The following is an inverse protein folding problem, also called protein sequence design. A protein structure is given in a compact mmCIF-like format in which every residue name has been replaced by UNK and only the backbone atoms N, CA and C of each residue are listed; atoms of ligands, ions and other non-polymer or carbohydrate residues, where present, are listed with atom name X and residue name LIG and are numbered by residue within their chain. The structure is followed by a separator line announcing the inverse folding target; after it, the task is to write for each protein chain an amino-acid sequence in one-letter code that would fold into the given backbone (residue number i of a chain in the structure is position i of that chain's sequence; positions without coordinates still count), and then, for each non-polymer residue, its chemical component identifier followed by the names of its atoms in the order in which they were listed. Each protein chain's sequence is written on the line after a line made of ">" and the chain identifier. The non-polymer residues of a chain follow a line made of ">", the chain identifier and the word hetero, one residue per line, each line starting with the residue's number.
data_IF_091724853161
#
_entry.id   IF_091724853161
#
_cell.length_a   1.000
_cell.length_b   1.000
_cell.length_c   1.000
_cell.angle_alpha   90.00
_cell.angle_beta   90.00
_cell.angle_gamma   90.00
#
_symmetry.space_group_name_H-M   'P 1'
#
loop_
_entity.id
_entity.type
_entity.pdbx_description
1 polymer ?
#
# COMPACT_ATOMS: atom_id res chain seq x y z
N UNK A 1 -2.54 17.14 -25.94
CA UNK A 1 -2.51 16.16 -25.26
C UNK A 1 -3.39 14.95 -24.61
N UNK A 2 -3.87 14.24 -25.67
CA UNK A 2 -5.42 13.59 -24.85
C UNK A 2 -4.92 12.68 -24.13
N UNK A 3 -5.08 12.91 -22.58
CA UNK A 3 -5.01 11.75 -21.91
C UNK A 3 -5.90 10.66 -21.79
N UNK A 4 -5.37 9.76 -22.40
CA UNK A 4 -6.47 8.49 -22.11
C UNK A 4 -6.95 7.99 -21.02
N UNK A 5 -6.47 8.50 -19.89
CA UNK A 5 -7.45 8.43 -18.72
C UNK A 5 -8.00 10.07 -18.25
N UNK A 6 -8.81 9.81 -17.93
CA UNK A 6 -9.57 11.31 -17.38
C UNK A 6 -9.31 11.57 -16.20
N UNK A 7 -9.52 12.94 -15.70
CA UNK A 7 -9.10 13.63 -14.56
C UNK A 7 -9.99 13.03 -13.30
N UNK A 8 -11.33 12.65 -13.89
CA UNK A 8 -11.89 12.22 -13.07
C UNK A 8 -11.15 10.59 -12.50
N UNK A 9 -11.57 10.19 -13.32
CA UNK A 9 -11.05 8.96 -13.19
C UNK A 9 -9.80 8.51 -12.54
N UNK A 10 -8.87 9.39 -12.53
CA UNK A 10 -7.20 9.61 -11.49
C UNK A 10 -7.93 9.85 -10.62
N UNK A 11 -8.84 10.83 -10.07
CA UNK A 11 -8.96 11.60 -8.65
C UNK A 11 -10.01 10.23 -8.00
N UNK A 12 -10.83 9.69 -9.13
CA UNK A 12 -11.51 8.02 -7.97
C UNK A 12 -10.59 7.03 -7.90
N UNK A 13 -9.32 7.05 -8.64
CA UNK A 13 -8.59 5.98 -7.89
C UNK A 13 -7.60 6.63 -7.05
N UNK A 14 -6.59 7.41 -7.14
CA UNK A 14 -6.71 7.94 -5.73
C UNK A 14 -7.20 8.02 -4.74
N UNK A 15 -8.44 8.64 -4.61
CA UNK A 15 -8.97 8.73 -3.64
C UNK A 15 -9.94 7.40 -3.16
N UNK A 16 -9.65 6.24 -4.04
CA UNK A 16 -10.04 5.17 -3.24
C UNK A 16 -9.23 4.53 -2.73
N UNK A 17 -7.86 4.43 -3.19
CA UNK A 17 -6.12 4.20 -2.81
C UNK A 17 -6.19 4.75 -1.49
N UNK A 18 -6.42 5.65 -0.93
CA UNK A 18 -6.55 7.00 0.32
C UNK A 18 -7.76 6.19 1.15
N UNK A 19 -8.67 6.14 0.36
CA UNK A 19 -9.84 5.46 1.62
C UNK A 19 -9.47 4.14 2.15
N UNK A 20 -9.48 3.28 0.86
CA UNK A 20 -9.08 1.71 1.32
C UNK A 20 -7.81 1.64 2.29
N UNK A 21 -6.30 2.33 2.22
CA UNK A 21 -5.78 2.59 3.33
C UNK A 21 -6.23 3.64 4.96
N UNK A 22 -7.05 4.26 4.32
CA UNK A 22 -7.85 4.67 5.66
C UNK A 22 -8.09 3.85 5.99
N UNK A 23 -8.96 2.90 5.99
CA UNK A 23 -9.64 1.52 6.85
C UNK A 23 -8.78 0.94 7.41
N UNK A 24 -7.50 0.50 6.96
CA UNK A 24 -6.39 -0.18 7.29
C UNK A 24 -5.75 0.88 8.08
N UNK A 25 -5.44 1.99 8.02
CA UNK A 25 -4.84 2.92 9.54
C UNK A 25 -5.72 3.11 10.51
N UNK A 26 -6.87 3.16 10.74
CA UNK A 26 -7.87 3.43 11.34
C UNK A 26 -7.58 2.09 12.59
N UNK A 27 -7.52 0.72 11.88
CA UNK A 27 -7.39 -0.52 12.96
C UNK A 27 -6.11 -0.27 13.14
N UNK A 28 -4.74 0.30 12.76
CA UNK A 28 -3.89 0.74 13.66
C UNK A 28 -3.95 1.58 14.49
N UNK A 29 -4.28 2.61 14.21
CA UNK A 29 -4.31 3.91 15.36
C UNK A 29 -5.29 3.44 16.67
N UNK A 30 -6.70 2.68 16.40
CA UNK A 30 -6.97 2.53 17.22
C UNK A 30 -6.72 1.09 18.08
N UNK A 31 -5.28 0.52 18.16
CA UNK A 31 -4.67 -0.13 18.58
C UNK A 31 -3.17 0.48 19.02
N UNK A 32 -3.41 1.40 19.22
CA UNK A 32 -2.04 2.39 19.50
C UNK A 32 -0.70 1.87 18.87
N UNK A 33 -0.77 1.63 17.75
CA UNK A 33 0.12 0.91 17.08
C UNK A 33 1.20 2.05 15.85
N UNK A 34 2.43 2.42 15.91
CA UNK A 34 3.00 2.64 14.91
C UNK A 34 2.37 2.68 13.59
N UNK A 35 2.76 4.07 13.03
CA UNK A 35 2.37 4.58 11.83
C UNK A 35 0.59 4.22 11.90
N UNK A 36 0.56 5.07 12.23
CA UNK A 36 -1.08 4.91 11.86
C UNK A 36 -2.11 5.51 10.32
N UNK A 37 -3.47 6.00 10.38
CA UNK A 37 -4.64 6.74 9.72
C UNK A 37 -3.49 7.39 8.20
N UNK A 38 -2.59 8.47 8.97
CA UNK A 38 -1.78 9.00 8.28
C UNK A 38 -0.85 8.54 7.08
N UNK A 39 -0.21 7.64 7.72
CA UNK A 39 1.00 7.11 7.06
C UNK A 39 0.43 6.00 6.02
N UNK A 40 -0.35 4.91 6.30
CA UNK A 40 -1.26 4.18 5.24
C UNK A 40 -1.73 5.36 4.44
N UNK A 41 -2.56 6.10 4.16
CA UNK A 41 -3.21 6.84 3.56
C UNK A 41 -2.10 7.38 2.52
N UNK A 42 -1.05 8.45 2.57
CA UNK A 42 -0.19 8.66 2.25
C UNK A 42 1.12 7.71 1.17
N UNK A 43 1.39 6.39 1.82
CA UNK A 43 1.33 5.23 1.14
C UNK A 43 0.59 4.89 0.18
N UNK A 44 -0.29 4.67 0.50
CA UNK A 44 -1.19 4.33 -0.63
C UNK A 44 -1.51 5.76 -2.11
N UNK A 45 -1.86 6.70 -1.35
CA UNK A 45 -1.82 7.50 -2.33
C UNK A 45 -0.31 7.86 -3.25
N UNK A 46 0.43 7.92 -2.83
CA UNK A 46 2.05 8.27 -3.20
C UNK A 46 1.96 6.91 -4.39
N UNK A 47 1.82 5.80 -3.76
CA UNK A 47 1.85 4.27 -4.89
C UNK A 47 1.02 4.70 -6.25
N UNK A 48 -0.40 4.70 -6.00
CA UNK A 48 -1.09 4.93 -7.11
C UNK A 48 -1.29 6.13 -7.63
N UNK A 49 -0.46 7.18 -7.39
CA UNK A 49 0.05 8.15 -8.00
C UNK A 49 0.98 8.01 -8.87
N UNK A 50 2.32 7.53 -8.34
CA UNK A 50 3.29 7.00 -9.36
C UNK A 50 2.72 5.84 -10.22
N UNK A 51 1.80 4.99 -9.91
CA UNK A 51 1.33 4.23 -11.08
C UNK A 51 0.69 4.92 -12.43
N UNK A 52 -0.37 6.11 -12.12
CA UNK A 52 -0.91 6.76 -13.00
C UNK A 52 -0.08 7.57 -13.78
N UNK A 53 1.08 8.45 -13.60
CA UNK A 53 2.14 8.92 -13.52
C UNK A 53 2.84 7.94 -14.77
N UNK A 54 3.05 6.51 -14.84
CA UNK A 54 3.53 5.36 -15.44
C UNK A 54 2.77 5.04 -16.13
N UNK A 55 1.56 4.93 -16.04
CA UNK A 55 0.61 4.57 -17.36
C UNK A 55 0.36 5.67 -18.62
N UNK A 56 0.21 6.83 -17.91
CA UNK A 56 0.59 8.26 -18.73
C UNK A 56 2.14 8.47 -19.86
N UNK A 57 2.84 8.30 -19.32
CA UNK A 57 3.71 7.85 -19.72
C UNK A 57 4.04 6.50 -20.99
N UNK A 58 3.44 5.92 -20.57
CA UNK A 58 3.53 4.56 -21.28
C UNK A 58 2.06 4.63 -22.44
N UNK A 59 1.15 4.92 -22.02
CA UNK A 59 0.15 5.48 -23.26
C UNK A 59 0.80 6.75 -24.11
N UNK A 60 1.36 7.53 -23.78
CA UNK A 60 2.14 8.77 -24.48
C UNK A 60 2.99 8.39 -25.52
N UNK A 61 3.72 7.33 -25.08
CA UNK A 61 5.07 6.91 -26.16
C UNK A 61 4.59 5.59 -26.91
N UNK A 62 3.25 4.83 -26.71
CA UNK A 62 3.13 3.54 -27.12
C UNK A 62 2.13 4.38 -28.64
N UNK A 63 1.51 5.11 -28.20
CA UNK A 63 1.11 6.36 -29.81
C UNK A 63 2.37 6.54 -30.29
N UNK A 64 3.15 7.36 -30.02
CA UNK A 64 3.83 7.53 -30.88
C UNK A 64 4.91 6.92 -31.60
N UNK A 65 5.72 5.78 -30.93
CA UNK A 65 6.57 5.03 -32.25
C UNK A 65 6.55 3.57 -30.87
N UNK A 66 5.71 2.50 -32.37
CA UNK A 66 5.22 1.54 -32.34
C UNK A 66 6.62 0.13 -31.51
N UNK A 67 7.75 0.82 -32.04
CA UNK A 67 8.93 0.08 -31.95
C UNK A 67 9.61 0.83 -30.42
N UNK A 68 9.14 1.20 -29.53
CA UNK A 68 9.04 1.64 -28.20
C UNK A 68 8.48 0.34 -27.36
N UNK A 69 9.52 -0.27 -26.47
CA UNK A 69 8.74 -0.77 -25.83
C UNK A 69 9.19 -0.51 -24.35
N UNK A 70 7.97 0.19 -23.71
CA UNK A 70 8.07 0.39 -22.19
C UNK A 70 7.77 -0.64 -21.82
N UNK A 71 8.68 -1.20 -20.73
CA UNK A 71 8.11 -2.33 -19.65
C UNK A 71 7.59 -1.60 -18.29
N UNK A 72 6.17 -1.61 -18.51
CA UNK A 72 5.52 -1.00 -16.87
C UNK A 72 5.54 -1.58 -15.67
N UNK A 73 5.94 -2.86 -15.57
CA UNK A 73 6.59 -3.61 -14.86
C UNK A 73 8.01 -2.88 -13.89
N UNK A 74 8.83 -1.79 -14.62
CA UNK A 74 9.71 -1.46 -13.89
C UNK A 74 9.11 0.12 -13.08
N UNK A 75 7.95 0.24 -13.12
CA UNK A 75 7.75 1.53 -12.32
C UNK A 75 7.20 0.81 -11.10
N UNK A 76 5.99 -0.57 -11.58
CA UNK A 76 5.78 -1.21 -10.15
C UNK A 76 6.94 -2.11 -9.77
N UNK A 77 8.12 -1.93 -9.80
CA UNK A 77 8.96 -2.89 -9.30
C UNK A 77 10.10 -1.52 -8.31
N UNK A 78 9.64 -0.24 -8.99
CA UNK A 78 10.53 1.00 -8.50
C UNK A 78 9.60 1.36 -6.79
N UNK A 79 8.12 1.19 -6.93
CA UNK A 79 7.44 1.84 -6.41
C UNK A 79 7.60 0.71 -4.79
N UNK A 80 7.37 -1.11 -5.51
CA UNK A 80 7.53 -1.43 -4.50
C UNK A 80 9.08 -1.78 -3.41
N UNK A 81 9.98 -1.06 -4.41
CA UNK A 81 10.98 -1.31 -3.84
C UNK A 81 11.30 -0.09 -2.69
N UNK A 82 10.73 1.58 -3.21
CA UNK A 82 10.52 2.79 -2.11
C UNK A 82 9.46 2.41 -1.06
N UNK A 83 8.64 1.36 -1.30
CA UNK A 83 7.79 1.80 -0.43
C UNK A 83 8.32 0.50 0.78
N UNK A 84 8.96 -0.64 0.44
CA UNK A 84 9.52 -1.61 1.07
C UNK A 84 10.85 -1.04 2.03
N UNK A 85 11.54 0.27 1.74
CA UNK A 85 11.93 0.97 2.30
C UNK A 85 11.66 1.74 3.39
N UNK A 86 10.45 2.20 3.29
CA UNK A 86 9.71 2.84 4.28
C UNK A 86 9.18 1.62 5.22
N UNK A 87 8.76 0.64 4.66
CA UNK A 87 8.32 -0.45 5.49
C UNK A 87 9.97 -0.69 6.45
N UNK A 88 10.95 -0.96 5.98
CA UNK A 88 12.15 -1.55 6.60
C UNK A 88 12.39 -0.69 8.10
N UNK A 89 12.29 0.99 7.30
CA UNK A 89 12.58 2.33 8.10
C UNK A 89 11.87 2.63 9.65
N UNK A 90 10.04 1.72 9.17
CA UNK A 90 9.69 1.12 10.82
C UNK A 90 10.15 -0.25 11.43
N UNK A 91 10.77 -0.79 11.11
CA UNK A 91 11.93 -2.17 12.10
C UNK A 91 12.97 -1.44 12.72
N UNK A 92 12.64 -1.55 13.94
CA UNK A 92 13.69 -0.88 15.20
C UNK A 92 14.49 -2.35 15.78
N UNK A 93 15.59 -2.53 15.66
CA UNK A 93 16.20 -3.30 16.62
C UNK A 93 17.03 -2.63 18.10
N UNK A 94 16.45 -3.20 19.26
CA UNK A 94 17.08 -2.45 20.37
C UNK A 94 17.56 -3.69 21.21
N UNK A 95 18.69 -3.97 21.07
CA UNK A 95 19.31 -5.07 21.63
C UNK A 95 19.66 -6.31 21.34
N UNK A 96 18.89 -6.90 21.72
CA UNK A 96 18.16 -8.30 20.97
C UNK A 96 16.81 -8.32 20.82
N UNK A 97 15.95 -7.36 20.52
CA UNK A 97 14.54 -7.62 20.54
C UNK A 97 14.21 -6.61 19.08
N UNK A 98 13.65 -6.91 18.36
CA UNK A 98 13.12 -6.31 17.07
C UNK A 98 11.65 -6.01 17.19
N UNK A 99 11.26 -4.81 17.04
CA UNK A 99 9.88 -4.06 16.99
C UNK A 99 9.51 -3.98 15.76
N UNK A 100 8.24 -3.56 15.35
CA UNK A 100 7.94 -3.08 14.27
C UNK A 100 7.42 -3.62 12.93
N UNK A 101 7.68 -4.99 12.79
CA UNK A 101 7.79 -6.13 11.65
C UNK A 101 5.96 -6.05 11.35
N UNK A 102 5.02 -6.06 11.78
CA UNK A 102 4.00 -5.47 11.33
C UNK A 102 3.43 -4.30 10.97
N UNK A 103 3.96 -3.49 11.74
CA UNK A 103 4.05 -2.06 11.26
C UNK A 103 4.51 -2.04 9.68
N UNK A 104 5.67 -2.31 9.54
CA UNK A 104 6.41 -2.76 8.19
C UNK A 104 5.43 -3.10 7.43
N UNK A 105 5.23 -4.86 7.88
CA UNK A 105 4.14 -4.96 6.95
C UNK A 105 2.81 -3.93 6.40
N UNK A 106 2.42 -3.86 7.25
CA UNK A 106 1.25 -3.12 7.01
C UNK A 106 1.53 -1.71 6.03
N UNK A 107 2.61 -1.30 6.28
CA UNK A 107 3.23 0.46 5.58
C UNK A 107 3.13 -0.13 3.54
N UNK A 108 3.91 -1.70 3.83
CA UNK A 108 3.87 -2.42 2.58
C UNK A 108 3.13 -2.89 1.95
N UNK A 109 1.68 -3.03 2.52
CA UNK A 109 0.42 -3.56 1.85
C UNK A 109 -0.45 -2.67 1.65
N UNK A 110 0.04 -1.14 2.55
CA UNK A 110 -0.90 -0.23 2.06
C UNK A 110 -0.33 0.67 0.46
N UNK A 111 0.98 0.12 0.44
CA UNK A 111 1.27 0.16 -1.03
C UNK A 111 0.84 -0.67 -2.06
N UNK A 112 0.82 -1.67 -1.82
CA UNK A 112 0.18 -2.60 -2.58
C UNK A 112 -0.96 -2.15 -2.62
N UNK A 113 -2.16 -1.48 -1.77
CA UNK A 113 -3.49 -1.45 -2.29
C UNK A 113 -3.55 -0.24 -2.83
N UNK A 114 -2.37 0.38 -3.21
CA UNK A 114 -2.48 1.64 -3.88
C UNK A 114 -2.00 1.70 -5.54
N UNK A 115 -0.98 0.38 -5.54
CA UNK A 115 -0.68 0.19 -6.43
C UNK A 115 -2.14 -0.60 -7.58
N UNK A 116 -2.97 -1.64 -6.46
CA UNK A 116 -3.86 -1.83 -7.35
C UNK A 116 -5.00 -0.91 -7.66
N UNK A 117 -5.10 0.07 -7.05
CA UNK A 117 -6.05 1.13 -7.54
C UNK A 117 -5.50 2.29 -8.33
N UNK A 118 -4.31 2.24 -8.24
CA UNK A 118 -3.61 3.35 -9.47
C UNK A 118 -3.51 2.83 -10.96
N UNK A 119 -3.27 1.16 -11.04
CA UNK A 119 -3.86 0.46 -12.36
C UNK A 119 -5.40 0.51 -12.30
N UNK A 120 -6.61 0.77 -11.67
CA UNK A 120 -7.44 0.83 -11.63
C UNK A 120 -8.76 -0.55 -11.43
N UNK A 121 -7.72 -1.34 -10.49
CA UNK A 121 -8.26 -2.86 -10.53
C UNK A 121 -8.82 -2.58 -9.03
N UNK A 122 -10.06 -1.81 -8.83
CA UNK A 122 -10.74 -1.29 -6.89
C UNK A 122 -11.40 -2.65 -6.77
N UNK A 123 -11.37 -3.67 -7.51
CA UNK A 123 -11.90 -5.04 -6.84
C UNK A 123 -10.46 -5.89 -5.95
N UNK A 124 -9.37 -5.70 -6.61
CA UNK A 124 -8.63 -6.48 -6.16
C UNK A 124 -8.18 -5.88 -4.72
N UNK A 125 -7.67 -4.21 -5.30
CA UNK A 125 -7.52 -3.36 -4.04
C UNK A 125 -8.22 -3.34 -2.77
N UNK A 126 -9.92 -3.73 -3.35
CA UNK A 126 -10.91 -3.51 -1.79
C UNK A 126 -10.58 -5.32 -1.33
N UNK A 127 -10.39 -6.11 -2.01
CA UNK A 127 -10.51 -7.53 -1.31
C UNK A 127 -9.00 -7.88 -0.58
N UNK A 128 -7.96 -7.33 -0.92
CA UNK A 128 -6.36 -7.16 -0.33
C UNK A 128 -6.58 -6.37 1.04
N UNK A 129 -7.51 -5.27 0.68
CA UNK A 129 -8.21 -4.42 1.85
C UNK A 129 -8.82 -5.53 3.06
N UNK A 130 -9.55 -6.09 2.55
CA UNK A 130 -10.30 -6.98 3.83
C UNK A 130 -9.65 -7.90 4.51
N UNK A 131 -8.43 -8.66 3.43
CA UNK A 131 -8.23 -10.01 3.95
C UNK A 131 -7.22 -9.44 5.04
N UNK A 132 -6.23 -8.32 4.68
CA UNK A 132 -5.46 -7.72 5.28
C UNK A 132 -5.73 -6.79 6.86
N UNK A 133 -7.52 -6.92 6.53
CA UNK A 133 -8.30 -6.45 7.80
C UNK A 133 -8.42 -7.61 8.93
N UNK A 134 -8.98 -8.65 7.73
CA UNK A 134 -9.22 -9.72 8.80
C UNK A 134 -7.67 -10.51 9.78
N UNK A 135 -6.54 -10.43 8.93
CA UNK A 135 -5.55 -11.08 9.41
C UNK A 135 -5.25 -10.16 10.66
N UNK A 136 -5.05 -8.37 10.34
CA UNK A 136 -4.52 -7.63 11.30
C UNK A 136 -6.04 -7.94 12.85
N UNK A 137 -6.99 -8.16 12.69
CA UNK A 137 -8.23 -7.40 13.40
C UNK A 137 -8.28 -9.27 14.21
N UNK A 138 -8.44 -10.35 13.39
CA UNK A 138 -8.95 -11.46 13.81
C UNK A 138 -7.93 -12.44 14.54
N UNK A 139 -6.91 -12.17 13.93
CA UNK A 139 -5.54 -13.01 13.96
C UNK A 139 -4.80 -12.18 15.50
N UNK A 140 -4.87 -10.82 15.29
CA UNK A 140 -4.57 -10.11 16.30
C UNK A 140 -5.46 -10.62 17.46
N UNK A 141 -7.30 -11.24 17.69
CA UNK A 141 -7.53 -11.24 18.76
C UNK A 141 -7.18 -12.70 19.07
N UNK A 142 -7.28 -13.50 18.25
CA UNK A 142 -7.02 -14.78 18.58
C UNK A 142 -5.19 -15.12 19.45
N UNK A 143 -4.39 -14.57 19.02
CA UNK A 143 -3.14 -14.25 19.84
C UNK A 143 -3.30 -13.80 20.97
N UNK A 144 -4.30 -13.00 21.22
CA UNK A 144 -4.47 -12.36 22.73
C UNK A 144 -5.11 -13.07 23.43
N UNK A 145 -5.99 -14.13 23.17
CA UNK A 145 -6.81 -14.88 23.89
C UNK A 145 -5.83 -16.58 24.11
N UNK A 146 -4.86 -16.88 23.64
CA UNK A 146 -4.01 -17.63 23.09
C UNK A 146 -2.88 -17.59 25.26
N UNK A 147 -3.00 -18.19 25.57
CA UNK A 147 -2.58 -18.64 27.02
C UNK A 147 -0.98 -18.41 26.95
N UNK A 148 -0.61 -18.69 25.65
CA UNK A 148 1.25 -18.85 25.51
C UNK A 148 1.65 -17.49 25.90
N UNK A 149 1.41 -16.50 25.23
CA UNK A 149 1.60 -15.36 25.40
C UNK A 149 1.88 -14.29 26.17
N UNK A 150 1.44 -15.16 27.31
CA UNK A 150 2.02 -14.00 28.78
C UNK A 150 3.05 -14.03 29.30
N UNK A 151 4.15 -14.20 28.66
CA UNK A 151 5.62 -14.56 29.65
C UNK A 151 6.77 -13.41 28.25
N UNK A 152 6.92 -12.47 28.56
CA UNK A 152 7.88 -11.14 28.81
C UNK A 152 7.13 -10.07 28.28
N UNK A 153 6.20 -9.46 29.00
CA UNK A 153 6.23 -8.06 29.36
C UNK A 153 7.54 -7.92 30.84
#
# INVERSE_FOLDING_TARGET
>A
MDSELTLLEMFTRLTAASGLALVLGIEREFRGKPAGLRSHMLVALGAAAFLLVGLEILFSTTGNDPTARIDPTRIVEGVIGGIGFLGAGSIIRSGTTVQGITTGASIWLAGAIGICAGVGDLALATMVTLLALIIMTVLGAIERALPWHKREE
#
